data_IF_630393819014
#
_entry.id   IF_630393819014
#
_cell.length_a   1.000
_cell.length_b   1.000
_cell.length_c   1.000
_cell.angle_alpha   90.00
_cell.angle_beta   90.00
_cell.angle_gamma   90.00
#
_symmetry.space_group_name_H-M   'P 1'
#
loop_
_entity.id
_entity.type
_entity.pdbx_description
1 polymer ?
#
# COMPACT_ATOMS: atom_id res chain seq x y z
N UNK A 1 15.46 20.10 -36.29
CA UNK A 1 15.18 18.85 -35.30
C UNK A 1 14.36 20.00 -34.03
N UNK A 2 15.38 20.66 -33.30
CA UNK A 2 14.55 21.42 -32.19
C UNK A 2 13.02 21.37 -32.22
N UNK A 3 12.17 21.75 -33.18
CA UNK A 3 11.03 21.82 -33.15
C UNK A 3 9.91 20.88 -33.26
N UNK A 4 10.68 19.55 -33.97
CA UNK A 4 10.28 18.03 -33.43
C UNK A 4 10.06 17.80 -32.01
N UNK A 5 11.25 17.84 -31.53
CA UNK A 5 11.88 17.17 -30.50
C UNK A 5 10.53 17.99 -29.21
N UNK A 6 10.18 19.16 -29.64
CA UNK A 6 8.86 20.20 -28.59
C UNK A 6 7.76 19.50 -28.89
N UNK A 7 7.27 18.81 -30.67
CA UNK A 7 6.21 18.09 -30.60
C UNK A 7 6.20 17.05 -29.96
N UNK A 8 7.09 16.26 -30.18
CA UNK A 8 7.23 14.62 -29.62
C UNK A 8 6.75 14.96 -27.87
N UNK A 9 7.76 16.13 -27.48
CA UNK A 9 7.65 16.00 -26.03
C UNK A 9 5.78 16.35 -25.61
N UNK A 10 5.26 16.94 -26.61
CA UNK A 10 4.07 17.70 -26.44
C UNK A 10 2.57 16.39 -26.32
N UNK A 11 3.80 15.58 -27.66
CA UNK A 11 2.35 14.69 -27.79
C UNK A 11 2.47 13.80 -26.65
N UNK A 12 3.80 13.34 -25.93
CA UNK A 12 4.09 11.95 -24.78
C UNK A 12 2.80 12.47 -23.46
N UNK A 13 2.83 13.97 -22.97
CA UNK A 13 2.42 14.63 -22.23
C UNK A 13 0.77 14.07 -22.62
N UNK A 14 0.06 13.88 -23.29
CA UNK A 14 -1.25 13.97 -23.58
C UNK A 14 -2.08 12.47 -23.34
N UNK A 15 -0.51 11.54 -24.14
CA UNK A 15 -1.22 9.71 -23.13
C UNK A 15 -1.12 9.61 -21.75
N UNK A 16 -0.72 10.53 -20.75
CA UNK A 16 -0.69 10.49 -19.33
C UNK A 16 -1.86 9.83 -18.11
N UNK A 17 -2.71 10.66 -18.74
CA UNK A 17 -3.91 10.57 -18.71
C UNK A 17 -4.57 8.63 -18.39
N UNK A 18 -4.12 8.69 -17.34
CA UNK A 18 -4.36 6.85 -17.08
C UNK A 18 -6.02 6.76 -17.40
N UNK A 19 -6.29 5.57 -17.61
CA UNK A 19 -7.57 4.60 -18.09
C UNK A 19 -8.25 5.25 -16.65
N UNK A 20 -9.07 5.63 -17.05
CA UNK A 20 -10.27 5.43 -15.28
C UNK A 20 -10.78 4.34 -14.88
N UNK A 21 -9.93 3.84 -14.58
CA UNK A 21 -10.53 2.43 -13.90
C UNK A 21 -11.71 2.63 -13.38
N UNK A 22 -12.74 1.76 -14.15
CA UNK A 22 -13.92 1.89 -13.70
C UNK A 22 -14.23 1.37 -12.36
N UNK A 23 -14.76 1.22 -11.37
CA UNK A 23 -15.18 1.14 -10.38
C UNK A 23 -15.43 -0.54 -10.42
N UNK A 24 -14.55 -1.47 -9.95
CA UNK A 24 -14.83 -3.05 -9.74
C UNK A 24 -16.50 -3.06 -9.37
N UNK A 25 -16.87 -4.23 -10.35
CA UNK A 25 -18.33 -4.28 -9.30
C UNK A 25 -18.84 -4.76 -8.09
N UNK A 26 -17.34 -4.63 -6.68
CA UNK A 26 -17.37 -5.60 -6.19
C UNK A 26 -16.23 -4.48 -5.58
N UNK A 27 -15.68 -3.62 -4.48
CA UNK A 27 -14.76 -3.73 -3.78
C UNK A 27 -14.94 -3.80 -2.48
N UNK A 28 -13.53 -4.19 -1.66
CA UNK A 28 -13.60 -4.46 -0.49
C UNK A 28 -13.90 -2.15 0.59
N UNK A 29 -14.86 -2.58 1.57
CA UNK A 29 -15.35 -1.30 2.43
C UNK A 29 -13.69 -1.41 2.79
N UNK A 30 -13.43 -0.13 3.31
CA UNK A 30 -12.58 1.04 3.02
C UNK A 30 -11.88 0.27 4.83
N UNK A 31 -12.50 0.20 5.73
CA UNK A 31 -12.46 -0.56 7.39
C UNK A 31 -11.73 -1.93 6.95
N UNK A 32 -12.47 -2.48 6.09
CA UNK A 32 -11.86 -4.55 5.90
C UNK A 32 -10.52 -3.95 5.32
N UNK A 33 -10.42 -3.47 4.33
CA UNK A 33 -9.21 -2.71 3.46
C UNK A 33 -7.65 -2.50 4.56
N UNK A 34 -8.34 -1.93 5.43
CA UNK A 34 -7.20 -1.30 6.44
C UNK A 34 -6.83 -2.53 7.64
N UNK A 35 -8.03 -3.39 8.08
CA UNK A 35 -7.37 -4.50 8.72
C UNK A 35 -6.63 -5.49 8.40
N UNK A 36 -7.10 -5.39 6.54
CA UNK A 36 -6.09 -6.86 5.63
C UNK A 36 -4.80 -5.73 6.05
N UNK A 37 -4.62 -5.00 5.27
CA UNK A 37 -3.17 -4.08 5.55
C UNK A 37 -2.61 -3.83 7.00
N UNK A 38 -3.30 -4.16 7.82
CA UNK A 38 -2.52 -3.88 9.25
C UNK A 38 -2.03 -5.17 9.51
N UNK A 39 -3.15 -6.52 9.45
CA UNK A 39 -2.91 -7.72 9.65
C UNK A 39 -1.37 -8.17 8.48
N UNK A 40 -1.50 -7.68 7.53
CA UNK A 40 -0.18 -7.66 6.48
C UNK A 40 1.12 -7.42 6.78
N UNK A 41 0.85 -5.96 7.38
CA UNK A 41 2.41 -5.45 7.92
C UNK A 41 2.93 -5.92 9.12
N UNK A 42 2.08 -6.40 10.00
CA UNK A 42 2.16 -7.03 11.33
C UNK A 42 2.98 -8.75 11.14
N UNK A 43 2.12 -9.21 9.92
CA UNK A 43 3.15 -10.91 9.01
C UNK A 43 4.37 -10.35 8.52
N UNK A 44 4.17 -9.51 7.95
CA UNK A 44 6.07 -8.65 7.26
C UNK A 44 7.12 -8.77 8.00
N UNK A 45 6.58 -7.83 9.54
CA UNK A 45 7.15 -7.97 10.51
C UNK A 45 7.90 -9.17 11.02
N UNK A 46 7.02 -9.91 11.30
CA UNK A 46 7.72 -11.66 11.59
C UNK A 46 8.56 -12.02 10.67
N UNK A 47 8.81 -11.81 9.52
CA UNK A 47 9.82 -12.18 8.50
C UNK A 47 10.98 -11.53 8.43
N UNK A 48 11.02 -10.52 9.13
CA UNK A 48 12.30 -9.65 9.48
C UNK A 48 12.59 -10.20 10.70
N UNK A 49 12.23 -10.46 11.54
CA UNK A 49 12.80 -11.35 12.80
C UNK A 49 13.72 -12.71 12.76
N UNK A 50 13.78 -13.43 11.36
CA UNK A 50 14.41 -14.82 10.93
C UNK A 50 13.22 -15.84 11.20
N UNK A 51 11.99 -15.68 11.15
CA UNK A 51 11.20 -16.84 11.52
C UNK A 51 11.23 -17.28 10.21
N UNK A 52 11.52 -18.77 9.55
CA UNK A 52 11.46 -19.46 8.21
C UNK A 52 10.14 -19.67 8.04
N UNK A 53 8.67 -18.40 7.79
CA UNK A 53 7.75 -18.38 8.07
C UNK A 53 7.56 -18.41 6.32
N UNK A 54 6.80 -19.27 5.66
CA UNK A 54 6.29 -19.14 4.11
C UNK A 54 5.35 -17.74 3.76
N UNK A 55 5.95 -16.62 3.06
CA UNK A 55 5.14 -15.73 2.96
C UNK A 55 3.51 -15.74 2.39
N UNK A 56 3.59 -16.62 1.31
CA UNK A 56 2.80 -17.13 0.50
C UNK A 56 1.72 -17.90 1.60
N UNK A 57 1.80 -18.38 2.61
CA UNK A 57 0.83 -18.85 3.33
C UNK A 57 0.34 -18.44 4.22
N UNK A 58 1.04 -17.05 5.01
CA UNK A 58 0.80 -16.08 5.96
C UNK A 58 -0.35 -15.43 5.34
N UNK A 59 0.41 -15.00 4.07
CA UNK A 59 -0.75 -14.21 3.20
C UNK A 59 -2.11 -14.83 2.85
N UNK A 60 -1.92 -16.37 2.90
CA UNK A 60 -3.46 -17.15 2.39
C UNK A 60 -4.16 -17.36 3.35
N UNK A 61 -3.33 -17.35 5.10
CA UNK A 61 -4.49 -17.18 5.97
C UNK A 61 -4.56 -16.13 6.75
N UNK A 62 -3.96 -14.85 6.55
CA UNK A 62 -4.91 -14.02 6.31
C UNK A 62 -6.04 -13.26 5.61
N UNK A 63 -6.21 -14.20 4.13
CA UNK A 63 -6.94 -13.84 3.09
C UNK A 63 -8.02 -15.04 3.54
N UNK A 64 -7.99 -15.69 3.72
CA UNK A 64 -8.78 -16.46 4.19
C UNK A 64 -9.70 -16.23 5.92
N UNK A 65 -8.86 -15.93 6.64
CA UNK A 65 -9.31 -14.96 7.84
C UNK A 65 -10.46 -14.43 7.95
N UNK A 66 -10.19 -13.52 6.65
CA UNK A 66 -11.36 -12.37 6.66
C UNK A 66 -12.46 -13.50 5.17
N UNK A 67 -12.05 -13.94 4.98
CA UNK A 67 -13.43 -14.76 3.70
C UNK A 67 -13.20 -13.95 2.50
N UNK A 68 -11.91 -13.56 2.37
CA UNK A 68 -11.66 -12.45 0.83
C UNK A 68 -10.62 -13.54 0.29
N UNK A 69 -11.21 -13.45 -1.18
CA UNK A 69 -10.18 -13.69 -2.17
C UNK A 69 -9.38 -12.83 -2.41
N UNK A 70 -7.94 -13.00 -3.22
CA UNK A 70 -7.08 -12.38 -3.10
C UNK A 70 -7.10 -11.38 -4.74
N UNK A 71 -8.14 -12.05 -5.46
CA UNK A 71 -8.81 -11.39 -6.68
C UNK A 71 -9.34 -9.63 -6.24
N UNK A 72 -10.19 -9.77 -5.25
CA UNK A 72 -11.45 -9.33 -4.60
C UNK A 72 -10.45 -7.83 -3.81
N UNK A 73 -9.27 -8.65 -3.23
CA UNK A 73 -7.89 -7.67 -2.46
C UNK A 73 -7.49 -6.60 -3.34
N UNK A 74 -6.75 -7.30 -5.09
CA UNK A 74 -5.98 -6.64 -5.72
C UNK A 74 -7.27 -5.09 -6.23
N UNK A 75 -7.69 -5.86 -6.55
CA UNK A 75 -8.87 -5.23 -7.48
C UNK A 75 -9.66 -3.95 -6.68
N UNK A 76 -9.57 -4.22 -5.27
CA UNK A 76 -10.15 -3.23 -4.67
C UNK A 76 -8.71 -2.45 -4.18
N UNK A 77 -7.38 -2.74 -4.16
CA UNK A 77 -6.49 -2.04 -3.69
C UNK A 77 -5.90 -1.31 -5.18
N UNK A 78 -5.72 -1.79 -6.10
CA UNK A 78 -5.95 -0.66 -7.58
C UNK A 78 -7.13 0.19 -7.52
N UNK A 79 -7.86 0.04 -7.16
CA UNK A 79 -8.89 0.99 -7.29
C UNK A 79 -8.51 2.01 -6.31
N UNK A 80 -8.40 2.00 -4.97
CA UNK A 80 -8.05 2.77 -4.00
C UNK A 80 -7.02 3.79 -4.18
N UNK A 81 -5.94 3.02 -4.75
CA UNK A 81 -4.72 3.63 -5.32
C UNK A 81 -4.89 4.55 -6.41
N UNK A 82 -6.31 5.07 -7.44
CA UNK A 82 -6.49 5.67 -7.67
C UNK A 82 -6.76 7.11 -7.21
N UNK A 83 -7.58 6.84 -5.72
CA UNK A 83 -7.64 7.98 -5.03
C UNK A 83 -7.08 8.02 -3.93
N UNK A 84 -5.97 9.01 -3.97
CA UNK A 84 -5.10 9.68 -3.03
C UNK A 84 -5.64 9.93 -1.36
N UNK A 85 -6.62 10.41 -1.31
CA UNK A 85 -6.70 10.65 0.10
C UNK A 85 -7.81 9.51 0.45
N UNK A 86 -8.72 8.91 -0.17
CA UNK A 86 -8.95 7.56 0.47
C UNK A 86 -8.36 6.81 0.87
N UNK A 87 -7.17 6.68 -0.04
CA UNK A 87 -5.96 5.42 0.02
C UNK A 87 -5.20 5.84 1.50
N UNK A 88 -4.93 7.32 1.61
CA UNK A 88 -3.99 7.96 2.78
C UNK A 88 -5.13 7.56 4.57
N UNK A 89 -6.55 7.84 4.11
CA UNK A 89 -7.27 7.60 5.03
C UNK A 89 -7.41 5.91 5.61
N UNK A 90 -6.78 4.89 4.44
CA UNK A 90 -7.12 3.30 4.72
C UNK A 90 -6.01 3.60 5.26
N UNK A 91 -4.79 3.86 5.16
CA UNK A 91 -3.29 3.99 5.39
C UNK A 91 -3.46 4.22 7.33
N UNK A 92 -3.68 5.53 7.30
CA UNK A 92 -3.87 6.39 8.64
C UNK A 92 -4.75 5.35 9.95
N UNK A 93 -5.70 4.59 9.33
CA UNK A 93 -6.68 3.69 9.93
C UNK A 93 -6.03 2.42 10.11
N UNK A 94 -5.08 1.45 9.29
CA UNK A 94 -4.13 0.75 9.34
C UNK A 94 -2.99 1.31 10.54
N UNK A 95 -2.96 2.19 10.10
CA UNK A 95 -1.61 2.58 11.19
C UNK A 95 -2.31 2.30 12.78
N UNK A 96 -3.31 3.06 13.01
CA UNK A 96 -4.24 3.42 14.63
C UNK A 96 -4.48 2.13 14.99
N UNK A 97 -5.18 0.87 13.80
CA UNK A 97 -5.43 -0.63 14.40
C UNK A 97 -3.84 -1.22 14.49
N UNK A 98 -2.70 -1.07 14.16
CA UNK A 98 -0.93 -1.04 14.47
C UNK A 98 -0.78 -1.02 16.14
N UNK A 99 -1.32 0.38 15.99
CA UNK A 99 -0.52 0.87 17.32
C UNK A 99 -1.45 0.07 18.53
N UNK A 100 -2.58 -0.27 18.31
CA UNK A 100 -3.93 -0.90 19.05
C UNK A 100 -3.60 -2.17 19.51
N UNK A 101 -2.93 -2.69 18.65
CA UNK A 101 -2.37 -4.63 18.78
C UNK A 101 -0.94 -4.20 19.90
N UNK A 102 0.06 -3.30 19.10
CA UNK A 102 1.26 -3.74 19.52
C UNK A 102 1.88 -2.10 20.21
N UNK A 103 1.60 -1.68 21.29
CA UNK A 103 1.36 -0.52 22.23
C UNK A 103 3.05 -0.15 21.74
N UNK A 104 4.18 -0.88 21.45
CA UNK A 104 5.92 -0.79 21.06
C UNK A 104 5.73 -0.30 20.09
N UNK A 105 4.52 -0.67 19.01
CA UNK A 105 4.72 -0.18 17.85
C UNK A 105 4.96 1.44 17.20
N UNK A 106 4.21 2.01 17.90
CA UNK A 106 4.40 3.55 18.25
C UNK A 106 5.79 3.85 18.08
N UNK A 107 6.60 3.33 19.24
CA UNK A 107 8.12 3.54 19.22
C UNK A 107 8.79 3.41 17.96
N UNK A 108 8.66 2.31 17.38
CA UNK A 108 9.08 1.43 16.44
C UNK A 108 8.82 2.43 14.99
N UNK A 109 7.42 2.58 15.04
CA UNK A 109 7.29 3.77 13.49
C UNK A 109 7.41 4.94 14.15
N UNK A 110 8.02 5.75 15.18
CA UNK A 110 8.55 7.13 15.17
C UNK A 110 9.94 6.73 15.27
N UNK A 111 10.54 5.89 15.98
CA UNK A 111 12.07 5.47 15.45
C UNK A 111 12.20 5.28 13.98
N UNK A 112 11.63 4.98 13.29
CA UNK A 112 11.83 4.59 11.62
C UNK A 112 11.76 5.67 10.60
N UNK A 113 10.52 6.87 11.11
CA UNK A 113 10.25 7.68 10.59
C UNK A 113 11.84 9.01 10.81
N UNK A 114 12.17 8.80 12.03
CA UNK A 114 13.19 9.59 12.01
C UNK A 114 14.26 9.46 11.37
N UNK A 115 15.05 8.20 11.67
CA UNK A 115 15.52 7.54 10.88
C UNK A 115 15.65 7.92 9.27
N UNK A 116 14.46 7.29 7.97
CA UNK A 116 14.18 7.29 7.13
C UNK A 116 13.78 9.71 6.40
N UNK A 117 13.95 10.41 7.68
CA UNK A 117 14.32 11.97 7.86
C UNK A 117 15.61 12.41 7.76
N UNK A 118 16.74 10.83 8.11
CA UNK A 118 17.78 11.48 8.70
C UNK A 118 19.04 10.63 7.49
N UNK A 119 17.95 10.22 6.35
CA UNK A 119 18.83 9.32 4.98
C UNK A 119 19.49 9.89 4.40
N UNK A 120 21.09 10.36 3.99
CA UNK A 120 21.24 10.83 3.18
C UNK A 120 20.43 11.08 1.59
N UNK A 121 20.41 12.10 0.92
CA UNK A 121 19.14 12.75 0.11
C UNK A 121 19.39 11.50 -0.82
N UNK A 122 20.46 10.66 -1.37
CA UNK A 122 20.56 9.20 -2.17
C UNK A 122 19.78 8.57 -2.59
N UNK A 123 18.97 8.03 -1.04
CA UNK A 123 18.14 6.63 -0.90
C UNK A 123 16.41 7.25 -1.05
N UNK A 124 16.10 8.14 -1.09
CA UNK A 124 14.55 8.89 -1.57
C UNK A 124 14.80 9.02 -2.96
N UNK A 125 14.43 7.19 -3.27
CA UNK A 125 13.55 7.41 -4.55
C UNK A 125 12.42 6.26 -4.66
#
# INVERSE_FOLDING_TARGET
>A
MKNLIWTVMVLLSVFSCGEALQKPAHILDEDKMAELIADFAINEQTFAIGGNINSENATRYILKKYNIKAELFTESYQYYMTKPDTMQDIFDQAEDIIKAKDPGAEAYINKKLKESGNLPSQVRQ
#
